data_IF_335941871568
#
_entry.id   IF_335941871568
#
_cell.length_a   1.000
_cell.length_b   1.000
_cell.length_c   1.000
_cell.angle_alpha   90.00
_cell.angle_beta   90.00
_cell.angle_gamma   90.00
#
_symmetry.space_group_name_H-M   'P 1'
#
loop_
_entity.id
_entity.type
_entity.pdbx_description
1 polymer ?
#
# COMPACT_ATOMS: atom_id res chain seq x y z
N UNK A 1 -0.26 -45.49 -19.16
CA UNK A 1 0.77 -44.26 -18.13
C UNK A 1 1.11 -43.42 -18.87
N UNK A 2 -0.17 -42.51 -19.38
CA UNK A 2 0.75 -41.21 -19.77
C UNK A 2 0.15 -40.15 -19.07
N UNK A 3 0.82 -39.49 -18.23
CA UNK A 3 0.37 -38.15 -17.80
C UNK A 3 0.06 -37.07 -18.68
N UNK A 4 -0.82 -36.51 -19.03
CA UNK A 4 -0.89 -35.13 -19.89
C UNK A 4 -0.30 -33.89 -18.33
N UNK A 5 0.62 -33.51 -18.84
CA UNK A 5 0.51 -32.07 -17.78
C UNK A 5 0.46 -30.80 -18.84
N UNK A 6 -1.06 -30.48 -18.67
CA UNK A 6 -1.19 -29.32 -19.35
C UNK A 6 -0.33 -27.96 -18.76
N UNK A 7 -0.03 -27.57 -19.70
CA UNK A 7 0.54 -25.78 -19.66
C UNK A 7 -0.58 -25.09 -18.33
N UNK A 8 -0.46 -24.78 -17.39
CA UNK A 8 -1.28 -23.38 -16.75
C UNK A 8 -0.84 -22.31 -17.51
N UNK A 9 -1.64 -22.15 -18.62
CA UNK A 9 -1.67 -20.48 -19.14
C UNK A 9 -1.47 -19.39 -18.04
N UNK A 10 -0.70 -18.99 -17.75
CA UNK A 10 -0.97 -17.68 -16.89
C UNK A 10 -0.83 -16.71 -18.13
N UNK A 11 -2.18 -16.06 -17.50
CA UNK A 11 -3.09 -15.22 -18.13
C UNK A 11 -2.67 -13.76 -18.00
N UNK A 12 -1.48 -13.18 -18.30
CA UNK A 12 -0.48 -12.06 -18.23
C UNK A 12 -1.88 -10.88 -18.94
N UNK A 13 -3.26 -10.71 -18.18
CA UNK A 13 -4.15 -9.97 -18.65
C UNK A 13 -3.52 -8.45 -18.19
N UNK A 14 -2.83 -7.95 -19.28
CA UNK A 14 -2.19 -6.89 -19.05
C UNK A 14 -3.80 -5.78 -18.70
N UNK A 15 -3.86 -4.77 -17.95
CA UNK A 15 -4.70 -4.27 -17.15
C UNK A 15 -4.64 -3.30 -17.92
N UNK A 16 -6.19 -2.52 -19.01
CA UNK A 16 -6.40 -1.77 -19.52
C UNK A 16 -6.24 -0.38 -18.73
N UNK A 17 -5.42 0.74 -19.29
CA UNK A 17 -5.65 1.97 -18.47
C UNK A 17 -6.76 2.75 -18.70
N UNK A 18 -7.49 2.59 -16.84
CA UNK A 18 -7.89 3.44 -16.90
C UNK A 18 -8.42 5.10 -17.14
N UNK A 19 -8.75 6.37 -17.68
CA UNK A 19 -8.71 7.48 -17.77
C UNK A 19 -8.81 8.24 -16.22
N UNK A 20 -8.18 8.98 -15.43
CA UNK A 20 -7.96 9.32 -14.48
C UNK A 20 -8.06 10.82 -13.98
N UNK A 21 -9.29 10.96 -13.25
CA UNK A 21 -9.80 12.40 -13.22
C UNK A 21 -8.66 13.20 -12.08
N UNK A 22 -8.36 14.63 -12.44
CA UNK A 22 -7.60 15.01 -11.26
C UNK A 22 -8.24 15.52 -9.43
N UNK A 23 -7.25 15.55 -8.85
CA UNK A 23 -7.72 15.64 -7.73
C UNK A 23 -8.01 17.08 -7.02
N UNK A 24 -9.12 16.91 -6.81
CA UNK A 24 -9.59 18.33 -6.51
C UNK A 24 -9.30 18.64 -4.72
N UNK A 25 -10.09 17.36 -3.58
CA UNK A 25 -10.05 17.10 -2.75
C UNK A 25 -9.88 16.01 -2.01
N UNK A 26 -9.27 15.71 -0.85
CA UNK A 26 -9.12 14.42 -0.68
C UNK A 26 -10.26 14.22 1.30
N UNK A 27 -11.03 13.44 0.74
CA UNK A 27 -11.97 12.99 2.11
C UNK A 27 -11.82 11.66 2.87
N UNK A 28 -10.59 11.82 4.23
CA UNK A 28 -10.55 10.34 4.58
C UNK A 28 -11.33 9.53 5.31
N UNK A 29 -12.82 10.25 5.73
CA UNK A 29 -13.54 9.69 6.56
C UNK A 29 -14.19 9.04 5.51
N UNK A 30 -14.38 9.76 4.02
CA UNK A 30 -14.99 8.58 2.55
C UNK A 30 -14.04 7.64 2.32
N UNK A 31 -13.30 7.62 1.88
CA UNK A 31 -11.96 6.67 2.46
C UNK A 31 -12.10 5.53 3.34
N UNK A 32 -12.66 5.81 4.76
CA UNK A 32 -12.77 5.05 5.90
C UNK A 32 -14.44 4.15 5.48
N UNK A 33 -15.11 4.67 5.53
CA UNK A 33 -16.54 4.50 5.20
C UNK A 33 -16.45 3.62 4.22
N UNK A 34 -15.99 3.83 3.35
CA UNK A 34 -15.71 3.06 1.89
C UNK A 34 -14.99 1.42 2.54
N UNK A 35 -13.85 1.58 2.93
CA UNK A 35 -13.20 0.59 3.18
C UNK A 35 -14.01 -0.70 4.40
N UNK A 36 -14.98 0.44 5.32
CA UNK A 36 -16.36 -0.57 6.15
C UNK A 36 -16.93 -1.18 5.24
N UNK A 37 -16.92 -0.48 4.07
CA UNK A 37 -18.28 -0.98 2.95
C UNK A 37 -17.57 -2.44 2.97
N UNK A 38 -16.44 -2.29 2.27
CA UNK A 38 -15.49 -3.47 1.60
C UNK A 38 -15.27 -4.45 2.73
N UNK A 39 -14.98 -4.26 3.90
CA UNK A 39 -15.39 -5.27 4.79
C UNK A 39 -16.44 -5.76 5.23
N UNK A 40 -17.44 -5.32 5.28
CA UNK A 40 -18.53 -5.90 4.93
C UNK A 40 -19.26 -6.58 4.39
N UNK A 41 -18.42 -6.24 2.80
CA UNK A 41 -18.62 -7.51 1.72
C UNK A 41 -18.02 -8.61 1.90
N UNK A 42 -16.65 -8.41 2.26
CA UNK A 42 -15.63 -9.24 2.43
C UNK A 42 -16.17 -10.18 3.24
N UNK A 43 -16.83 -9.31 4.33
CA UNK A 43 -17.50 -10.84 5.14
C UNK A 43 -18.56 -11.34 5.08
N UNK A 44 -19.13 -11.04 3.52
CA UNK A 44 -20.23 -11.87 3.14
C UNK A 44 -19.85 -12.41 2.06
N UNK A 45 -18.86 -12.69 1.45
CA UNK A 45 -18.19 -12.82 0.48
C UNK A 45 -17.43 -13.94 1.29
N UNK A 46 -16.89 -15.41 0.21
CA UNK A 46 -15.73 -16.25 0.99
C UNK A 46 -14.39 -15.15 0.50
N UNK A 47 -13.42 -15.48 2.07
CA UNK A 47 -12.46 -14.35 1.58
C UNK A 47 -11.64 -14.84 0.83
N UNK A 48 -11.14 -14.05 -0.23
CA UNK A 48 -10.41 -14.30 -0.87
C UNK A 48 -9.05 -13.94 0.07
N UNK A 49 -8.63 -14.05 0.56
CA UNK A 49 -7.43 -13.83 1.52
C UNK A 49 -6.06 -13.42 0.95
N UNK A 50 -5.46 -12.56 1.77
CA UNK A 50 -4.49 -11.39 1.05
C UNK A 50 -3.41 -12.56 0.49
N UNK A 51 -3.27 -12.40 -1.17
CA UNK A 51 -2.37 -13.09 -1.86
C UNK A 51 -0.98 -12.45 -1.87
N UNK A 52 -0.28 -13.08 -0.74
CA UNK A 52 1.31 -12.72 0.00
C UNK A 52 2.28 -13.38 -0.98
N UNK A 53 3.13 -12.91 -1.21
CA UNK A 53 4.44 -13.43 -1.14
C UNK A 53 5.47 -12.76 -0.29
N UNK A 54 6.54 -13.43 0.27
CA UNK A 54 7.42 -13.19 0.57
C UNK A 54 8.98 -13.19 -0.13
N UNK A 55 9.70 -12.03 -0.40
CA UNK A 55 11.04 -12.34 -0.53
C UNK A 55 11.69 -12.29 0.54
N UNK A 56 11.35 -11.78 1.49
CA UNK A 56 12.33 -10.99 2.53
C UNK A 56 12.64 -12.56 3.47
N UNK A 57 14.29 -12.34 3.48
CA UNK A 57 14.85 -13.85 4.28
C UNK A 57 14.37 -13.40 6.13
N UNK A 58 13.78 -14.89 6.52
CA UNK A 58 13.47 -15.05 8.03
C UNK A 58 12.25 -14.72 8.22
N UNK A 59 11.54 -13.60 7.29
CA UNK A 59 9.91 -13.56 7.17
C UNK A 59 9.20 -14.47 6.47
N UNK A 60 8.07 -15.29 7.03
CA UNK A 60 7.31 -16.05 6.76
C UNK A 60 6.28 -14.96 6.30
N UNK A 61 5.17 -16.10 5.71
CA UNK A 61 4.46 -15.85 4.48
C UNK A 61 2.76 -15.37 5.75
N UNK A 62 3.04 -16.40 6.77
CA UNK A 62 1.87 -16.35 7.84
C UNK A 62 2.11 -14.83 8.61
N UNK A 63 3.80 -14.92 9.09
CA UNK A 63 3.82 -13.61 10.11
C UNK A 63 3.35 -12.43 9.29
N UNK A 64 3.51 -12.32 7.91
CA UNK A 64 2.85 -10.84 6.62
C UNK A 64 1.34 -11.20 7.37
N UNK A 65 0.42 -12.31 6.97
CA UNK A 65 -0.54 -12.26 6.88
C UNK A 65 -0.92 -11.60 8.72
N UNK A 66 -0.73 -12.22 9.35
CA UNK A 66 -0.88 -12.03 11.32
C UNK A 66 -0.57 -10.52 10.92
N UNK A 67 0.52 -10.16 10.43
CA UNK A 67 0.52 -8.61 10.84
C UNK A 67 -0.03 -7.78 9.66
N UNK A 68 -0.59 -8.13 8.77
CA UNK A 68 -1.18 -7.73 7.92
C UNK A 68 -2.97 -7.39 7.82
N UNK A 69 -3.26 -8.88 9.06
CA UNK A 69 -4.58 -8.93 9.66
C UNK A 69 -5.80 -7.81 10.15
N UNK A 70 -6.75 -7.35 9.48
CA UNK A 70 -7.65 -6.36 9.80
C UNK A 70 -7.49 -5.30 8.81
N UNK A 71 -6.50 -5.19 8.07
CA UNK A 71 -6.43 -4.19 6.66
C UNK A 71 -6.92 -5.09 5.76
N UNK A 72 -7.76 -3.15 5.06
CA UNK A 72 -8.55 -3.85 3.59
C UNK A 72 -7.77 -4.85 2.31
N UNK A 73 -8.34 -5.56 1.88
CA UNK A 73 -8.01 -6.21 1.16
C UNK A 73 -7.38 -5.09 -0.39
N UNK A 74 -6.58 -5.56 -1.44
CA UNK A 74 -6.56 -4.55 -2.26
C UNK A 74 -7.61 -5.68 -3.41
N UNK A 75 -8.17 -6.40 -3.55
CA UNK A 75 -8.92 -7.31 -4.18
C UNK A 75 -7.87 -8.62 -4.68
N UNK A 76 -8.02 -8.61 -6.16
CA UNK A 76 -7.16 -9.39 -6.76
C UNK A 76 -5.53 -9.33 -6.24
N UNK A 77 -5.29 -7.84 -6.48
CA UNK A 77 -3.76 -7.69 -6.08
C UNK A 77 -2.77 -8.68 -5.18
N UNK A 78 -1.93 -8.56 -5.63
CA UNK A 78 -0.76 -9.37 -5.03
C UNK A 78 0.08 -8.57 -3.97
N UNK A 79 0.46 -8.84 -2.45
CA UNK A 79 1.23 -8.40 -1.95
C UNK A 79 2.48 -8.63 -1.59
N UNK A 80 3.79 -8.42 -2.39
CA UNK A 80 4.83 -8.45 -2.14
C UNK A 80 5.89 -8.06 -1.65
N UNK A 81 6.23 -8.80 -0.37
CA UNK A 81 7.52 -8.25 0.55
C UNK A 81 9.13 -8.43 -0.10
N UNK A 82 9.48 -7.44 -0.27
CA UNK A 82 10.94 -7.43 -0.54
C UNK A 82 12.09 -6.46 0.20
N UNK A 83 13.25 -7.66 0.68
CA UNK A 83 13.85 -6.47 1.65
C UNK A 83 14.43 -4.88 0.82
N UNK A 84 14.52 -3.95 1.70
CA UNK A 84 15.07 -2.69 1.78
C UNK A 84 16.48 -2.63 1.83
N UNK A 85 17.20 -2.45 0.89
CA UNK A 85 18.68 -2.47 1.43
C UNK A 85 18.95 -0.60 1.30
N UNK A 86 19.63 -0.46 2.44
CA UNK A 86 20.14 0.97 2.93
C UNK A 86 21.62 1.06 2.81
N UNK A 87 21.87 2.34 2.93
CA UNK A 87 23.22 2.78 2.66
C UNK A 87 23.81 3.52 4.21
N UNK A 88 22.83 4.81 4.12
CA UNK A 88 22.76 5.64 5.39
C UNK A 88 22.12 5.04 6.54
N UNK A 89 20.64 5.00 6.11
CA UNK A 89 19.50 4.54 7.46
C UNK A 89 18.33 3.74 6.74
N UNK A 90 17.24 3.29 7.73
CA UNK A 90 16.61 2.54 7.35
C UNK A 90 15.28 3.71 6.99
N UNK A 91 14.57 3.35 5.60
CA UNK A 91 13.55 4.52 5.59
C UNK A 91 12.11 3.81 5.16
N UNK A 92 11.02 3.84 4.57
CA UNK A 92 10.05 4.04 4.08
C UNK A 92 10.03 3.56 2.79
N UNK A 93 9.61 2.47 2.13
CA UNK A 93 9.91 2.33 0.76
C UNK A 93 8.44 1.44 0.27
N UNK A 94 7.50 1.73 -0.53
CA UNK A 94 6.58 0.85 -1.24
C UNK A 94 6.72 1.33 -3.11
N UNK A 95 5.49 0.18 -3.49
CA UNK A 95 5.27 0.47 -4.73
C UNK A 95 4.10 -0.03 -5.59
N UNK A 96 2.90 0.28 -5.66
CA UNK A 96 1.90 -0.22 -6.82
C UNK A 96 2.31 -0.46 -8.04
N UNK A 97 2.45 -1.51 -8.47
CA UNK A 97 2.83 -1.74 -9.72
C UNK A 97 1.34 -1.97 -10.31
N UNK A 98 0.82 -1.50 -10.66
CA UNK A 98 -0.85 -1.50 -11.42
C UNK A 98 -0.97 -2.52 -12.64
N UNK A 99 0.11 -2.16 -12.99
CA UNK A 99 0.01 -3.42 -14.64
C UNK A 99 -0.32 -4.22 -14.62
N UNK A 100 0.32 -4.94 -13.84
CA UNK A 100 0.71 -6.38 -13.12
C UNK A 100 0.25 -6.78 -11.70
N UNK A 101 -0.89 -5.69 -11.14
CA UNK A 101 -1.85 -6.52 -10.23
C UNK A 101 -0.71 -6.48 -8.86
N UNK A 102 0.17 -5.65 -8.50
CA UNK A 102 0.83 -5.84 -7.18
C UNK A 102 1.45 -4.99 -6.31
N UNK A 103 0.85 -4.77 -4.90
CA UNK A 103 1.16 -3.90 -3.94
C UNK A 103 2.77 -4.16 -3.51
N UNK A 104 4.00 -3.77 -3.56
CA UNK A 104 5.25 -4.29 -3.17
C UNK A 104 5.64 -3.08 -1.82
N UNK A 105 5.71 -4.08 -0.56
CA UNK A 105 6.13 -3.46 0.62
C UNK A 105 7.23 -3.74 0.72
N UNK A 106 8.36 -2.84 0.55
CA UNK A 106 10.05 -2.83 1.01
C UNK A 106 10.09 -2.51 2.55
N UNK A 107 10.99 -4.05 3.00
CA UNK A 107 11.38 -3.77 4.70
C UNK A 107 12.88 -3.50 4.41
N UNK A 108 13.11 -2.51 5.72
CA UNK A 108 14.69 -2.37 6.00
C UNK A 108 15.14 -3.80 6.51
N UNK A 109 16.13 -4.11 5.46
CA UNK A 109 17.47 -5.37 5.84
C UNK A 109 18.60 -4.95 5.64
N UNK A 110 19.44 -5.22 6.82
CA UNK A 110 18.91 -5.68 8.31
C UNK A 110 18.00 -4.60 8.96
N UNK A 111 17.28 -5.41 9.70
CA UNK A 111 15.71 -4.13 9.84
C UNK A 111 16.62 -3.61 11.62
N UNK A 112 16.73 -2.57 11.70
CA UNK A 112 16.66 -1.50 12.55
C UNK A 112 15.97 -0.61 13.33
N UNK A 113 15.87 -0.31 14.40
CA UNK A 113 14.40 0.78 15.10
C UNK A 113 14.77 2.12 14.42
N UNK A 114 13.89 3.02 13.43
CA UNK A 114 13.93 4.14 13.13
C UNK A 114 12.75 4.64 13.20
N UNK A 115 12.88 6.16 12.93
CA UNK A 115 11.82 7.29 13.09
C UNK A 115 12.37 8.07 11.63
N UNK A 116 10.75 8.17 10.83
CA UNK A 116 10.80 9.02 9.85
C UNK A 116 9.49 10.27 10.14
N UNK A 117 10.25 11.03 9.52
CA UNK A 117 9.03 12.21 9.32
C UNK A 117 8.05 11.64 8.17
N UNK A 118 6.62 11.92 8.48
CA UNK A 118 6.05 11.29 7.20
C UNK A 118 4.80 12.72 7.52
N UNK A 119 4.61 13.09 6.26
CA UNK A 119 4.07 14.39 5.82
C UNK A 119 2.88 14.19 5.95
N UNK A 120 1.95 14.79 6.85
CA UNK A 120 0.38 14.58 7.10
C UNK A 120 -0.24 15.58 6.46
N UNK A 121 0.24 16.87 6.41
CA UNK A 121 -0.52 18.06 5.56
C UNK A 121 0.44 18.73 4.94
N UNK A 122 -0.27 19.81 3.97
CA UNK A 122 0.66 20.56 3.68
C UNK A 122 -0.69 21.55 3.17
N UNK A 123 -0.64 22.99 3.55
CA UNK A 123 -1.37 24.13 3.27
C UNK A 123 -0.26 25.33 2.89
N UNK A 124 -0.92 25.67 1.21
CA UNK A 124 -1.01 26.77 0.82
C UNK A 124 -0.46 27.48 1.07
N UNK A 125 0.39 28.33 1.49
CA UNK A 125 0.46 29.77 1.78
C UNK A 125 0.03 30.79 0.93
N UNK A 126 -0.33 31.97 1.50
CA UNK A 126 -0.99 33.16 0.51
C UNK A 126 0.70 33.58 -0.10
N UNK A 127 -0.15 34.22 -0.75
CA UNK A 127 1.35 35.16 -2.17
C UNK A 127 1.05 34.67 -3.46
N UNK A 128 1.84 35.23 -4.27
CA UNK A 128 2.21 35.03 -5.69
C UNK A 128 2.92 34.08 -6.01
N UNK A 129 3.46 32.92 -4.84
CA UNK A 129 3.97 32.15 -5.11
C UNK A 129 3.73 30.60 -5.02
N UNK A 130 3.94 29.74 -5.23
CA UNK A 130 3.92 28.18 -4.85
C UNK A 130 4.47 27.31 -3.91
N UNK A 131 4.00 28.14 -2.50
CA UNK A 131 4.58 27.65 -1.14
C UNK A 131 3.57 27.24 -0.31
N UNK A 132 4.12 26.19 0.29
CA UNK A 132 3.69 25.14 1.15
C UNK A 132 4.08 25.37 3.11
N UNK A 133 3.52 25.12 3.79
CA UNK A 133 3.35 25.19 5.07
C UNK A 133 3.54 23.53 5.11
N UNK A 134 4.61 22.66 5.33
CA UNK A 134 4.25 21.00 5.46
C UNK A 134 3.99 20.73 7.45
N UNK A 135 3.13 20.22 6.88
CA UNK A 135 3.01 19.72 8.75
C UNK A 135 3.30 17.91 8.61
N UNK A 136 4.26 17.67 9.59
CA UNK A 136 4.87 16.21 9.40
C UNK A 136 4.59 15.99 11.15
N UNK A 137 4.76 14.62 10.95
CA UNK A 137 4.83 13.88 12.30
C UNK A 137 5.85 12.71 12.28
N UNK A 138 7.02 12.78 13.65
CA UNK A 138 8.02 12.14 13.89
C UNK A 138 7.68 10.37 14.16
N UNK A 139 7.91 9.98 13.79
CA UNK A 139 6.60 8.27 13.88
C UNK A 139 8.27 7.63 13.96
N UNK A 140 8.06 6.37 15.20
CA UNK A 140 8.79 5.60 15.24
C UNK A 140 8.44 4.54 15.11
N UNK A 141 9.76 3.90 14.01
CA UNK A 141 8.94 2.13 13.24
C UNK A 141 9.98 1.34 14.27
N UNK A 142 9.52 0.28 15.29
CA UNK A 142 10.05 -0.22 16.53
C UNK A 142 9.90 -1.63 15.83
N UNK A 143 9.72 -2.18 14.65
CA UNK A 143 9.48 -3.50 14.16
C UNK A 143 8.92 -3.63 12.81
N UNK A 144 9.25 -4.80 12.27
CA UNK A 144 9.13 -5.34 10.85
C UNK A 144 7.28 -4.76 10.82
N UNK A 145 6.84 -5.16 11.70
CA UNK A 145 5.38 -4.92 11.59
C UNK A 145 4.60 -3.50 11.30
N UNK A 146 5.70 -2.74 11.85
CA UNK A 146 4.71 -1.65 11.97
C UNK A 146 5.16 -0.91 10.57
N UNK A 147 6.47 -1.24 10.05
CA UNK A 147 7.01 -1.05 7.92
C UNK A 147 5.98 -1.55 7.68
N UNK A 148 5.62 -2.91 7.72
CA UNK A 148 4.54 -3.83 6.76
C UNK A 148 3.62 -3.45 6.71
N UNK A 149 2.76 -2.66 8.15
CA UNK A 149 1.49 -2.11 8.22
C UNK A 149 1.55 -0.26 7.71
N UNK A 150 2.36 -0.12 7.96
CA UNK A 150 2.49 1.62 7.67
C UNK A 150 2.48 1.39 5.88
N UNK A 151 3.58 0.81 5.34
CA UNK A 151 3.87 0.65 3.60
C UNK A 151 2.79 0.22 2.74
N UNK A 152 1.96 -1.08 3.30
CA UNK A 152 0.58 -1.77 2.91
C UNK A 152 -0.18 -0.39 2.78
N UNK A 153 -0.70 0.07 4.12
CA UNK A 153 -1.58 1.04 3.87
C UNK A 153 -1.34 1.78 3.30
N UNK A 154 -0.12 2.67 3.12
CA UNK A 154 0.32 3.80 1.98
C UNK A 154 -0.32 3.54 1.12
N UNK A 155 0.52 2.13 0.18
CA UNK A 155 0.59 1.48 -1.23
C UNK A 155 -1.42 0.96 -1.67
N UNK A 156 -1.88 0.60 -0.08
CA UNK A 156 -3.25 0.30 -0.49
C UNK A 156 -4.51 1.38 -0.73
N UNK A 157 -3.83 2.72 -0.66
CA UNK A 157 -5.06 3.80 -0.83
C UNK A 157 -4.28 4.47 -2.37
N UNK A 158 -3.14 4.37 -2.65
CA UNK A 158 -2.30 4.46 -3.70
C UNK A 158 -3.46 3.70 -4.86
N UNK A 159 -3.72 2.42 -4.52
CA UNK A 159 -3.91 0.97 -5.12
C UNK A 159 -6.11 1.81 -5.31
N UNK A 160 -6.33 2.05 -4.07
CA UNK A 160 -7.52 2.26 -3.98
C UNK A 160 -8.52 3.62 -4.73
N UNK A 161 -7.31 4.79 -5.00
CA UNK A 161 -7.67 5.69 -5.23
C UNK A 161 -7.90 5.57 -7.28
N UNK A 162 -7.04 5.12 -7.68
CA UNK A 162 -6.84 4.15 -9.07
C UNK A 162 -7.80 3.65 -9.09
N UNK A 163 -7.87 2.21 -8.29
CA UNK A 163 -8.42 0.89 -9.15
C UNK A 163 -9.96 1.43 -9.08
N UNK A 164 -10.26 1.76 -7.24
CA UNK A 164 -11.56 1.58 -7.44
C UNK A 164 -12.05 3.45 -7.41
N UNK A 165 -11.38 4.22 -7.64
CA UNK A 165 -11.93 6.16 -7.85
C UNK A 165 -11.62 6.31 -9.29
N UNK A 166 -10.90 5.64 -9.65
CA UNK A 166 -10.40 6.55 -11.14
C UNK A 166 -9.94 7.63 -11.20
N UNK A 167 -8.88 8.33 -9.78
CA UNK A 167 -8.08 8.76 -9.78
C UNK A 167 -6.89 9.07 -9.37
N UNK A 168 -5.92 9.75 -10.12
CA UNK A 168 -4.59 9.55 -9.72
C UNK A 168 -3.88 9.24 -8.08
N UNK A 169 -3.22 7.84 -8.42
CA UNK A 169 -2.30 7.78 -7.11
C UNK A 169 -1.24 8.57 -6.39
N UNK A 170 -1.44 10.20 -6.46
CA UNK A 170 -0.41 11.01 -6.73
C UNK A 170 -0.67 11.58 -5.05
N UNK A 171 -1.60 11.15 -4.79
CA UNK A 171 -1.85 12.25 -3.65
C UNK A 171 -1.12 11.77 -2.28
N UNK A 172 0.39 11.85 -2.03
CA UNK A 172 1.40 11.08 -1.31
C UNK A 172 1.26 11.60 0.52
N UNK A 173 1.36 12.95 0.76
CA UNK A 173 0.38 13.69 2.17
C UNK A 173 -0.98 12.67 2.52
N UNK A 174 -1.68 12.45 1.80
CA UNK A 174 -2.89 11.87 2.13
C UNK A 174 -2.69 10.27 2.35
N UNK A 175 -1.88 9.85 1.63
CA UNK A 175 -1.52 8.41 1.49
C UNK A 175 -0.99 8.15 3.02
N UNK A 176 0.13 9.18 3.18
CA UNK A 176 0.94 9.24 4.85
C UNK A 176 -0.26 9.61 5.69
N UNK A 177 -1.02 10.36 5.52
CA UNK A 177 -1.58 10.62 6.37
C UNK A 177 -2.85 9.67 6.66
N UNK A 178 -3.71 9.02 5.82
CA UNK A 178 -4.19 7.45 6.03
C UNK A 178 -3.33 6.43 6.52
N UNK A 179 -1.94 6.32 6.33
CA UNK A 179 -1.65 5.02 6.60
C UNK A 179 -1.10 5.45 8.03
N UNK A 180 -1.06 6.62 8.92
CA UNK A 180 -0.99 6.96 10.46
C UNK A 180 -1.79 6.44 11.17
N UNK A 181 -3.64 6.15 10.84
CA UNK A 181 -4.18 6.11 11.72
C UNK A 181 -5.50 4.73 11.08
#
# INVERSE_FOLDING_TARGET
MSLLIMPRTRTSLRRTAVPLAEELHFDARAVRRAVAALERDASRAPSQGLLVRSDLPGLKVADVRRALAGLPSPGDYRVVIKPLRYRTRPHLAGLCEFDVGRIIVRVPEPFRPFSELVYVNARRKPGAGMKFAWLSEKVRFRTRRDVLRFVYLHEWLHWYLREMQGRRAGAETACDRFALR
#
